data_IF_256436507268
#
_entry.id   IF_256436507268
#
_cell.length_a   1.000
_cell.length_b   1.000
_cell.length_c   1.000
_cell.angle_alpha   90.00
_cell.angle_beta   90.00
_cell.angle_gamma   90.00
#
_symmetry.space_group_name_H-M   'P 1'
#
loop_
_entity.id
_entity.type
_entity.pdbx_description
1 polymer ?
#
# COMPACT_ATOMS: atom_id res chain seq x y z
N UNK A 1 -37.83 -68.26 2.20
CA UNK A 1 -37.67 -69.27 1.08
C UNK A 1 -37.64 -68.64 -0.23
N UNK A 2 -37.79 -67.45 -0.88
CA UNK A 2 -39.04 -66.82 -1.73
C UNK A 2 -37.69 -65.67 -2.54
N UNK A 3 -36.41 -65.46 -2.21
CA UNK A 3 -35.67 -64.43 -3.15
C UNK A 3 -34.70 -64.97 -3.84
N UNK A 4 -34.16 -66.27 -3.69
CA UNK A 4 -32.37 -67.07 -4.30
C UNK A 4 -32.93 -67.39 -5.47
N UNK A 5 -34.28 -67.41 -5.94
CA UNK A 5 -34.12 -68.13 -7.06
C UNK A 5 -33.98 -67.49 -8.53
N UNK A 6 -33.66 -66.32 -8.56
CA UNK A 6 -33.78 -65.30 -10.13
C UNK A 6 -32.59 -64.73 -10.40
N UNK A 7 -31.60 -64.74 -9.42
CA UNK A 7 -30.21 -63.88 -9.63
C UNK A 7 -29.13 -64.89 -10.25
N UNK A 8 -29.29 -66.52 -10.45
CA UNK A 8 -27.98 -67.18 -10.45
C UNK A 8 -26.87 -66.73 -11.63
N UNK A 9 -26.96 -66.05 -12.36
CA UNK A 9 -25.78 -65.61 -13.50
C UNK A 9 -25.04 -64.26 -13.24
N UNK A 10 -25.08 -63.83 -12.35
CA UNK A 10 -24.04 -62.62 -12.34
C UNK A 10 -23.19 -62.63 -10.75
N UNK A 11 -23.22 -63.47 -9.56
CA UNK A 11 -22.22 -63.69 -8.67
C UNK A 11 -22.81 -62.10 -7.69
N UNK A 12 -23.71 -60.84 -7.94
CA UNK A 12 -23.99 -60.40 -6.92
C UNK A 12 -25.84 -60.13 -6.92
N UNK A 13 -25.62 -60.20 -5.74
CA UNK A 13 -26.85 -60.10 -4.63
C UNK A 13 -26.80 -58.47 -4.31
N UNK A 14 -26.86 -57.68 -5.38
CA UNK A 14 -26.98 -56.14 -5.24
C UNK A 14 -28.28 -56.22 -4.24
N UNK A 15 -28.15 -54.59 -3.93
CA UNK A 15 -29.14 -53.84 -3.20
C UNK A 15 -30.62 -54.67 -2.68
N UNK A 16 -30.61 -55.30 -1.13
CA UNK A 16 -32.17 -55.85 -1.32
C UNK A 16 -32.51 -55.27 -0.05
N UNK A 17 -34.15 -55.48 -0.02
CA UNK A 17 -35.06 -55.14 1.69
C UNK A 17 -35.04 -56.25 2.10
N UNK A 18 -34.33 -56.65 3.43
CA UNK A 18 -35.16 -57.87 4.36
C UNK A 18 -35.68 -57.19 5.66
N UNK A 19 -36.75 -57.23 6.10
CA UNK A 19 -37.57 -56.85 7.13
C UNK A 19 -37.63 -55.27 7.49
N UNK A 20 -37.22 -54.65 5.94
CA UNK A 20 -37.76 -53.22 6.13
C UNK A 20 -36.69 -52.50 6.28
N UNK A 21 -35.47 -53.14 5.85
CA UNK A 21 -33.82 -52.39 6.42
C UNK A 21 -33.10 -53.16 4.90
N UNK A 22 -32.55 -52.08 4.89
CA UNK A 22 -31.68 -52.29 3.49
C UNK A 22 -30.24 -52.96 3.29
N UNK A 23 -30.43 -53.81 2.94
CA UNK A 23 -29.09 -54.74 3.04
C UNK A 23 -28.30 -55.26 1.52
N UNK A 24 -26.85 -54.62 1.80
CA UNK A 24 -25.98 -55.23 0.48
C UNK A 24 -25.25 -56.66 0.89
N UNK A 25 -26.20 -57.31 -1.00
CA UNK A 25 -25.45 -58.80 -0.52
C UNK A 25 -24.17 -58.69 -1.15
N UNK A 26 -22.90 -60.04 -1.11
CA UNK A 26 -22.57 -60.39 -2.32
C UNK A 26 -22.39 -61.50 -2.27
N UNK A 27 -22.10 -62.41 -3.49
CA UNK A 27 -21.81 -63.88 -3.29
C UNK A 27 -20.70 -64.14 -3.96
N UNK A 28 -19.39 -63.96 -3.12
CA UNK A 28 -17.90 -65.11 -3.60
C UNK A 28 -18.63 -66.16 -4.00
N UNK A 29 -18.19 -66.50 -5.65
CA UNK A 29 -17.71 -68.16 -5.60
C UNK A 29 -16.17 -68.12 -6.05
N UNK A 30 -15.73 -69.13 -5.10
CA UNK A 30 -14.32 -69.76 -5.68
C UNK A 30 -14.24 -70.73 -6.14
N UNK A 31 -13.10 -70.36 -7.02
CA UNK A 31 -12.59 -71.34 -8.24
C UNK A 31 -12.58 -73.09 -7.41
N UNK A 32 -13.05 -73.26 -8.34
CA UNK A 32 -12.88 -75.11 -8.35
C UNK A 32 -11.48 -75.55 -7.77
N UNK A 33 -11.66 -76.16 -6.41
CA UNK A 33 -10.70 -76.80 -6.17
C UNK A 33 -11.14 -78.54 -5.53
N UNK A 34 -11.19 -79.52 -5.94
CA UNK A 34 -11.73 -81.03 -5.56
C UNK A 34 -12.68 -81.04 -5.89
N UNK A 35 -13.72 -80.99 -6.87
CA UNK A 35 -15.06 -81.23 -7.15
C UNK A 35 -16.07 -80.95 -6.42
N UNK A 36 -15.64 -79.85 -5.65
CA UNK A 36 -16.77 -79.35 -4.88
C UNK A 36 -17.23 -77.61 -5.21
N UNK A 37 -18.30 -77.40 -5.07
CA UNK A 37 -18.19 -75.59 -5.22
C UNK A 37 -18.94 -74.81 -3.99
N UNK A 38 -17.89 -73.61 -3.22
CA UNK A 38 -18.11 -73.16 -2.12
C UNK A 38 -18.47 -72.05 -2.29
N UNK A 39 -19.33 -71.51 -2.45
CA UNK A 39 -20.31 -70.21 -2.39
C UNK A 39 -20.39 -69.39 -0.70
N UNK A 40 -19.83 -68.22 -0.54
CA UNK A 40 -19.98 -67.64 0.46
C UNK A 40 -20.68 -66.52 0.39
N UNK A 41 -21.67 -66.44 1.07
CA UNK A 41 -22.83 -65.43 1.22
C UNK A 41 -22.28 -64.27 2.25
N UNK A 42 -22.18 -62.85 1.90
CA UNK A 42 -22.14 -62.04 2.75
C UNK A 42 -22.83 -61.14 2.71
N UNK A 43 -23.87 -60.73 3.89
CA UNK A 43 -24.60 -59.84 4.03
C UNK A 43 -24.63 -58.37 4.86
N UNK A 44 -24.51 -57.29 4.53
CA UNK A 44 -24.01 -56.05 5.40
C UNK A 44 -25.08 -55.43 5.38
N UNK A 45 -25.47 -55.04 6.61
CA UNK A 45 -26.60 -53.71 6.78
C UNK A 45 -25.86 -52.35 5.75
N UNK A 46 -26.65 -51.73 4.87
CA UNK A 46 -26.06 -50.48 4.17
C UNK A 46 -25.90 -49.36 5.46
N UNK A 47 -26.67 -49.06 6.36
CA UNK A 47 -26.72 -48.25 7.45
C UNK A 47 -25.38 -48.23 8.22
N UNK A 48 -25.08 -49.24 8.51
CA UNK A 48 -23.79 -49.31 8.96
C UNK A 48 -22.29 -48.95 8.33
N UNK A 49 -22.43 -49.57 6.89
CA UNK A 49 -21.22 -49.29 6.02
C UNK A 49 -21.06 -47.72 5.75
N UNK A 50 -22.00 -46.57 6.45
CA UNK A 50 -22.21 -45.18 5.82
C UNK A 50 -22.18 -44.58 7.32
N UNK A 51 -22.34 -45.29 8.24
CA UNK A 51 -22.77 -44.50 9.70
C UNK A 51 -21.30 -43.92 9.89
N UNK A 52 -20.38 -44.69 10.05
CA UNK A 52 -19.14 -43.90 10.05
C UNK A 52 -18.66 -42.75 8.74
N UNK A 53 -19.23 -43.18 7.58
CA UNK A 53 -18.88 -42.03 6.62
C UNK A 53 -20.13 -40.62 7.25
N UNK A 54 -21.14 -40.49 7.20
CA UNK A 54 -22.27 -39.55 7.40
C UNK A 54 -22.39 -38.72 8.41
N UNK A 55 -21.49 -39.64 9.55
CA UNK A 55 -21.14 -38.50 10.84
C UNK A 55 -19.53 -37.29 10.28
N UNK A 56 -18.73 -38.13 9.38
CA UNK A 56 -17.90 -37.12 8.66
C UNK A 56 -18.32 -36.16 8.21
N UNK A 57 -19.28 -36.54 6.89
CA UNK A 57 -19.89 -35.27 6.03
C UNK A 57 -20.65 -34.13 6.96
N UNK A 58 -21.11 -34.47 8.05
CA UNK A 58 -21.44 -33.34 8.71
C UNK A 58 -21.04 -32.20 8.81
N UNK A 59 -19.98 -33.04 9.98
CA UNK A 59 -19.09 -31.85 10.37
C UNK A 59 -18.19 -31.09 8.75
N UNK A 60 -17.57 -31.94 7.84
CA UNK A 60 -16.94 -31.07 6.77
C UNK A 60 -17.96 -29.93 5.60
N UNK A 61 -18.84 -30.37 5.86
CA UNK A 61 -19.76 -29.20 5.64
C UNK A 61 -20.07 -28.39 6.11
N UNK A 62 -20.22 -28.18 7.57
CA UNK A 62 -20.39 -26.95 8.16
C UNK A 62 -19.06 -26.29 8.80
N UNK A 63 -17.53 -26.84 8.50
CA UNK A 63 -16.09 -26.29 8.88
C UNK A 63 -16.19 -25.53 7.30
N UNK A 64 -16.35 -26.37 5.98
CA UNK A 64 -16.08 -25.18 4.95
C UNK A 64 -16.81 -24.47 4.46
N UNK A 65 -18.54 -24.56 5.26
CA UNK A 65 -19.24 -23.04 5.27
C UNK A 65 -18.97 -22.17 5.65
N UNK A 66 -17.83 -22.50 7.27
CA UNK A 66 -17.50 -21.36 7.68
C UNK A 66 -16.09 -20.77 7.88
N UNK A 67 -15.62 -21.62 6.97
CA UNK A 67 -14.21 -20.95 6.30
C UNK A 67 -14.52 -19.85 5.68
N UNK A 68 -15.67 -20.41 4.48
CA UNK A 68 -15.99 -19.49 3.71
C UNK A 68 -16.67 -18.27 3.54
N UNK A 69 -17.48 -18.82 5.02
CA UNK A 69 -17.96 -17.17 5.81
C UNK A 69 -16.92 -16.34 6.39
N UNK A 70 -15.78 -16.89 6.90
CA UNK A 70 -14.15 -16.25 7.09
C UNK A 70 -13.97 -15.14 6.19
N UNK A 71 -13.84 -16.27 5.24
CA UNK A 71 -12.95 -15.78 3.55
C UNK A 71 -13.63 -14.69 3.28
N UNK A 72 -14.79 -14.36 3.60
CA UNK A 72 -15.85 -13.02 3.23
C UNK A 72 -15.28 -11.78 3.65
N UNK A 73 -15.52 -11.68 5.21
CA UNK A 73 -14.69 -10.33 5.90
C UNK A 73 -13.20 -10.19 6.05
N UNK A 74 -12.34 -11.30 5.63
CA UNK A 74 -10.70 -11.27 5.61
C UNK A 74 -10.84 -10.37 4.18
N UNK A 75 -11.63 -11.32 2.97
CA UNK A 75 -11.04 -10.15 1.32
C UNK A 75 -11.64 -8.58 1.73
N UNK A 76 -13.34 -8.27 2.53
CA UNK A 76 -13.28 -7.31 2.51
C UNK A 76 -12.65 -6.28 3.39
N UNK A 77 -11.47 -6.24 4.58
CA UNK A 77 -10.62 -6.26 5.36
C UNK A 77 -10.07 -5.45 4.35
N UNK A 78 -9.07 -6.39 3.87
CA UNK A 78 -8.12 -6.37 2.94
C UNK A 78 -8.25 -5.61 2.10
N UNK A 79 -9.31 -5.33 1.53
CA UNK A 79 -9.77 -4.32 -0.17
C UNK A 79 -9.75 -3.04 0.69
N UNK A 80 -10.44 -2.78 1.88
CA UNK A 80 -10.73 -1.74 2.61
C UNK A 80 -9.13 -0.96 3.16
N UNK A 81 -8.38 -1.83 3.56
CA UNK A 81 -7.34 -1.55 3.91
C UNK A 81 -5.95 -0.62 3.03
N UNK A 82 -6.20 -1.84 1.63
CA UNK A 82 -5.69 -1.39 0.69
C UNK A 82 -5.59 -0.19 0.16
N UNK A 83 -6.90 0.01 -0.51
CA UNK A 83 -8.09 1.22 -1.09
C UNK A 83 -7.53 2.17 -0.23
N UNK A 84 -7.51 1.96 1.04
CA UNK A 84 -7.97 3.89 1.92
C UNK A 84 -6.26 4.43 1.77
N UNK A 85 -5.02 3.56 1.75
CA UNK A 85 -3.99 4.60 1.28
C UNK A 85 -3.88 4.71 0.14
N UNK A 86 -4.18 3.72 -0.59
CA UNK A 86 -4.12 4.39 -2.41
C UNK A 86 -4.99 5.56 -2.49
N UNK A 87 -6.17 5.61 -2.11
CA UNK A 87 -6.50 6.78 -1.94
C UNK A 87 -5.99 8.08 -1.61
N UNK A 88 -5.63 8.03 -0.51
CA UNK A 88 -5.18 9.15 0.04
C UNK A 88 -3.68 9.50 -0.48
N UNK A 89 -2.77 8.84 -1.08
CA UNK A 89 -1.77 8.93 -1.56
C UNK A 89 -1.91 9.91 -3.10
N UNK A 90 -3.19 9.19 -3.72
CA UNK A 90 -3.39 10.05 -4.65
C UNK A 90 -4.11 11.43 -4.29
N UNK A 91 -4.59 11.89 -3.65
CA UNK A 91 -4.86 12.64 -3.28
C UNK A 91 -4.16 13.82 -2.81
N UNK A 92 -2.56 13.74 -2.04
CA UNK A 92 -1.51 14.39 -1.91
C UNK A 92 -0.97 13.95 -3.20
N UNK A 93 -0.76 13.41 -3.74
CA UNK A 93 -0.37 14.42 -5.59
C UNK A 93 -0.92 15.34 -6.25
N UNK A 94 -2.50 14.73 -6.02
CA UNK A 94 -3.31 15.95 -6.59
C UNK A 94 -3.01 16.91 -6.22
N UNK A 95 -3.22 17.08 -4.64
CA UNK A 95 -2.60 18.58 -4.31
C UNK A 95 -1.26 18.78 -4.61
N UNK A 96 -0.10 18.44 -4.76
CA UNK A 96 1.26 18.69 -5.42
C UNK A 96 1.27 19.07 -6.76
N UNK A 97 0.04 18.38 -7.34
CA UNK A 97 -0.04 19.01 -9.02
C UNK A 97 -1.09 20.42 -9.13
N UNK A 98 -1.64 20.35 -7.65
CA UNK A 98 -2.58 21.57 -7.87
C UNK A 98 -1.84 22.80 -7.19
N UNK A 99 -0.35 22.62 -6.44
CA UNK A 99 0.25 23.77 -5.98
C UNK A 99 -0.26 24.02 -4.62
N UNK A 100 -1.18 23.50 -4.20
CA UNK A 100 -2.22 23.67 -2.82
C UNK A 100 -0.78 23.42 -1.97
N UNK A 101 -0.20 24.04 -1.34
CA UNK A 101 0.62 23.26 -0.15
C UNK A 101 0.12 23.50 1.50
N UNK A 102 -1.21 24.72 1.22
CA UNK A 102 -1.76 25.21 2.68
C UNK A 102 -2.64 24.02 3.79
N UNK A 103 -2.25 22.92 3.09
CA UNK A 103 -3.38 21.98 4.48
C UNK A 103 -2.50 21.39 5.79
N UNK A 104 -2.07 21.73 6.40
CA UNK A 104 -2.14 20.67 7.57
C UNK A 104 -2.76 19.73 7.34
N UNK A 105 -1.86 18.44 6.78
CA UNK A 105 -2.22 17.09 6.93
C UNK A 105 -1.85 16.31 8.29
N UNK A 106 -2.25 16.47 9.18
CA UNK A 106 -2.32 15.79 10.21
C UNK A 106 -2.11 14.35 10.22
N UNK A 107 -0.58 14.04 10.69
CA UNK A 107 0.47 12.28 10.43
C UNK A 107 -1.31 11.69 11.57
N UNK A 108 -1.93 10.90 10.91
CA UNK A 108 -2.59 9.94 11.95
C UNK A 108 -1.40 8.31 11.83
N UNK A 109 -1.34 7.97 12.80
CA UNK A 109 -0.16 6.42 12.71
C UNK A 109 -0.89 5.90 11.41
N UNK A 110 0.55 5.95 11.08
CA UNK A 110 0.61 4.26 9.45
C UNK A 110 0.94 3.16 10.05
N UNK A 111 -0.14 2.13 10.53
CA UNK A 111 0.57 0.65 11.08
C UNK A 111 1.67 0.17 9.84
N UNK A 112 1.58 0.57 8.58
CA UNK A 112 2.08 -0.40 7.63
C UNK A 112 3.44 0.68 7.02
N UNK A 113 4.81 0.17 7.46
CA UNK A 113 5.97 0.35 7.37
C UNK A 113 6.85 0.98 6.09
N UNK A 114 5.76 0.21 5.00
CA UNK A 114 5.97 0.68 3.86
C UNK A 114 5.20 1.83 3.25
N UNK A 115 4.04 2.14 3.86
CA UNK A 115 3.34 3.35 3.63
C UNK A 115 3.74 4.30 4.61
N UNK A 116 4.26 4.61 5.86
CA UNK A 116 5.17 5.50 6.39
C UNK A 116 6.28 5.85 5.47
N UNK A 117 6.86 5.01 4.73
CA UNK A 117 7.92 5.00 4.06
C UNK A 117 8.01 5.98 3.03
N UNK A 118 6.94 5.64 2.18
CA UNK A 118 6.09 6.27 1.30
C UNK A 118 5.91 7.87 1.64
N UNK A 119 5.07 7.48 2.39
CA UNK A 119 4.11 9.33 3.14
C UNK A 119 5.55 10.39 3.00
N UNK A 120 6.58 9.73 4.19
CA UNK A 120 8.10 10.21 4.34
C UNK A 120 8.41 10.66 3.19
N UNK A 121 8.92 10.16 1.57
CA UNK A 121 9.43 10.27 0.49
C UNK A 121 8.51 11.22 -0.03
N UNK A 122 7.37 11.07 -0.09
CA UNK A 122 6.31 12.72 -0.82
C UNK A 122 6.46 13.63 0.10
N UNK A 123 6.23 13.62 1.36
CA UNK A 123 7.12 14.96 1.91
C UNK A 123 8.15 15.64 1.62
N UNK A 124 9.31 14.79 1.67
CA UNK A 124 10.47 15.55 1.12
C UNK A 124 10.78 15.74 -0.36
N UNK A 125 9.70 15.47 -1.21
CA UNK A 125 9.52 16.16 -2.41
C UNK A 125 8.26 16.88 -2.50
N UNK A 126 7.65 17.26 -1.64
CA UNK A 126 6.66 18.49 -1.20
C UNK A 126 7.34 19.43 -1.18
N UNK A 127 8.47 19.18 0.17
CA UNK A 127 9.34 20.17 0.93
C UNK A 127 10.23 20.86 -0.42
N UNK A 128 11.12 19.81 -1.09
CA UNK A 128 11.84 20.57 -2.69
C UNK A 128 11.01 21.61 -3.18
N UNK A 129 9.82 20.84 -3.76
CA UNK A 129 9.16 21.83 -4.56
C UNK A 129 8.72 23.14 -4.07
N UNK A 130 8.14 23.04 -2.91
CA UNK A 130 7.96 24.43 -1.97
C UNK A 130 8.84 25.32 -2.08
N UNK A 131 10.40 24.93 -1.89
CA UNK A 131 11.42 25.57 -1.69
C UNK A 131 11.67 25.63 -3.32
N UNK A 132 11.76 25.25 -4.45
CA UNK A 132 12.69 25.82 -5.29
C UNK A 132 11.00 26.68 -5.79
N UNK A 133 9.45 26.65 -5.54
CA UNK A 133 8.65 27.44 -6.24
C UNK A 133 8.98 28.54 -5.10
N UNK A 134 9.67 28.43 -3.81
CA UNK A 134 9.62 29.92 -3.10
C UNK A 134 11.16 30.39 -3.68
N UNK A 135 11.53 30.01 -4.20
CA UNK A 135 13.15 30.65 -4.54
C UNK A 135 12.98 30.93 -5.93
N UNK A 136 12.23 30.95 -6.27
CA UNK A 136 10.92 31.13 -8.02
C UNK A 136 10.82 32.43 -8.00
N UNK A 137 9.69 32.47 -6.72
CA UNK A 137 9.20 33.19 -6.54
C UNK A 137 9.90 34.24 -5.55
N UNK A 138 10.76 34.32 -5.20
CA UNK A 138 11.64 35.25 -4.55
C UNK A 138 12.25 36.05 -5.94
N UNK A 139 12.99 35.50 -6.75
CA UNK A 139 13.15 35.69 -7.93
C UNK A 139 12.79 36.30 -8.96
N UNK A 140 11.46 36.25 -8.76
CA UNK A 140 10.01 36.65 -10.12
C UNK A 140 9.62 37.57 -9.56
N UNK A 141 9.44 38.10 -8.32
CA UNK A 141 8.64 38.73 -7.50
C UNK A 141 9.61 40.18 -6.88
N UNK A 142 9.59 41.36 -7.69
CA UNK A 142 10.26 42.29 -7.31
C UNK A 142 10.53 43.03 -5.81
N UNK A 143 10.28 42.27 -4.76
CA UNK A 143 9.60 42.88 -3.52
C UNK A 143 11.20 42.38 -2.72
N UNK A 144 12.21 41.28 -2.64
CA UNK A 144 13.39 40.90 -1.87
C UNK A 144 14.29 41.12 -2.54
N UNK A 145 14.54 41.77 -4.15
CA UNK A 145 15.94 41.95 -4.45
C UNK A 145 16.99 42.62 -3.41
N UNK A 146 16.53 43.36 -2.53
CA UNK A 146 17.31 44.65 -1.57
C UNK A 146 17.97 43.25 -0.46
N UNK A 147 16.88 42.36 -0.48
CA UNK A 147 17.33 41.44 1.03
C UNK A 147 18.42 39.92 0.61
N UNK A 148 17.72 39.53 -1.23
CA UNK A 148 18.94 38.64 -1.59
C UNK A 148 20.16 39.33 -1.95
N UNK A 149 20.38 40.32 -2.32
CA UNK A 149 21.64 41.10 -2.55
C UNK A 149 22.46 41.30 -0.82
N UNK A 150 21.59 41.78 0.23
CA UNK A 150 22.52 41.79 1.40
C UNK A 150 22.73 40.63 1.67
N UNK A 151 22.38 39.51 1.67
CA UNK A 151 22.54 38.84 2.32
C UNK A 151 24.00 38.26 1.49
N UNK A 152 24.01 38.14 0.28
CA UNK A 152 25.01 37.41 -0.67
C UNK A 152 26.27 38.26 -0.54
N UNK A 153 26.11 39.42 0.47
CA UNK A 153 27.09 40.66 0.12
C UNK A 153 27.69 40.09 1.46
N UNK A 154 27.05 39.62 2.20
CA UNK A 154 27.36 39.52 4.02
C UNK A 154 28.20 38.10 3.91
N UNK A 155 27.51 37.35 2.86
CA UNK A 155 27.96 35.36 3.21
C UNK A 155 29.61 35.62 2.41
N UNK A 156 29.71 36.32 1.54
CA UNK A 156 30.60 36.82 0.54
C UNK A 156 32.03 37.30 1.56
N UNK A 157 31.62 38.61 2.12
CA UNK A 157 32.31 39.53 2.92
C UNK A 157 33.15 37.89 3.95
N UNK A 158 32.10 37.34 4.67
CA UNK A 158 32.72 36.55 5.33
C UNK A 158 33.50 35.61 4.90
N UNK A 159 33.22 34.70 3.78
CA UNK A 159 33.88 33.46 2.44
C UNK A 159 35.80 34.48 2.76
N UNK A 160 35.53 35.35 2.46
CA UNK A 160 37.03 35.94 1.95
C UNK A 160 37.66 36.44 3.24
N UNK A 161 37.20 36.78 4.18
CA UNK A 161 37.70 37.30 5.49
C UNK A 161 38.09 39.13 4.93
N UNK A 162 36.80 39.68 4.03
CA UNK A 162 37.27 40.96 3.60
C UNK A 162 36.92 41.85 4.85
N UNK A 163 37.66 43.18 5.31
CA UNK A 163 37.41 44.14 6.30
C UNK A 163 35.93 45.20 5.80
N UNK A 164 35.80 45.49 4.64
CA UNK A 164 34.32 45.45 4.26
C UNK A 164 34.09 45.18 2.89
N UNK A 165 32.86 45.69 2.16
CA UNK A 165 32.36 45.36 1.36
C UNK A 165 30.82 46.80 0.72
N UNK A 166 31.09 46.70 -0.09
CA UNK A 166 30.22 47.89 -1.29
C UNK A 166 29.80 47.49 -2.54
N UNK A 167 28.40 47.41 -2.40
CA UNK A 167 27.48 47.27 -3.91
C UNK A 167 26.91 48.22 -4.00
N UNK A 168 27.31 48.79 -5.54
CA UNK A 168 26.25 49.77 -6.41
C UNK A 168 25.42 49.16 -7.43
N UNK A 169 24.75 49.42 -7.85
CA UNK A 169 23.77 48.87 -9.15
C UNK A 169 23.46 49.96 -9.72
N UNK A 170 24.13 49.65 -11.39
CA UNK A 170 23.91 50.81 -12.07
C UNK A 170 21.89 50.84 -12.67
N UNK A 171 21.92 52.33 -12.60
CA UNK A 171 20.88 52.35 -12.81
C UNK A 171 21.21 53.00 -14.64
N UNK A 172 20.61 52.43 -15.34
CA UNK A 172 20.68 52.64 -16.71
C UNK A 172 19.91 54.04 -17.41
N UNK A 173 18.83 54.24 -16.67
CA UNK A 173 18.07 55.25 -16.90
C UNK A 173 18.81 56.76 -16.23
N UNK A 174 19.12 57.12 -15.43
CA UNK A 174 19.84 57.61 -14.88
C UNK A 174 21.19 57.66 -14.80
N UNK A 175 21.75 56.73 -15.66
CA UNK A 175 23.49 56.89 -16.16
C UNK A 175 24.27 56.92 -14.87
N UNK A 176 23.58 56.46 -13.39
CA UNK A 176 24.13 56.57 -11.97
C UNK A 176 24.24 55.60 -11.10
N UNK A 177 25.18 54.84 -10.47
CA UNK A 177 25.58 54.26 -9.60
C UNK A 177 25.07 54.15 -8.45
N UNK A 178 23.80 53.65 -8.16
CA UNK A 178 23.22 54.01 -6.59
C UNK A 178 23.36 52.64 -5.93
N UNK A 179 24.24 52.90 -4.48
CA UNK A 179 24.13 52.12 -3.61
C UNK A 179 23.41 51.22 -2.88
N UNK A 180 23.65 49.80 -2.39
CA UNK A 180 22.53 48.78 -2.06
C UNK A 180 22.67 47.95 -1.32
N UNK A 181 24.23 47.99 -0.43
CA UNK A 181 24.57 47.61 0.41
C UNK A 181 25.93 48.14 1.14
N UNK A 182 26.34 48.40 1.84
CA UNK A 182 27.51 48.81 2.78
C UNK A 182 27.88 48.11 4.07
N UNK A 183 28.92 47.08 4.44
CA UNK A 183 29.45 46.94 5.41
C UNK A 183 31.19 47.21 5.57
N UNK A 184 31.17 47.59 6.77
CA UNK A 184 32.92 47.70 7.29
C UNK A 184 32.74 47.05 8.36
N UNK A 185 33.83 46.00 9.15
CA UNK A 185 34.58 46.04 10.27
C UNK A 185 34.84 46.64 11.04
N UNK A 186 33.83 47.22 11.97
CA UNK A 186 34.60 48.40 13.20
C UNK A 186 33.25 49.31 12.83
N UNK A 187 32.17 49.45 11.91
CA UNK A 187 30.98 50.68 11.56
C UNK A 187 29.91 49.69 12.21
N UNK A 188 29.16 50.64 12.92
CA UNK A 188 27.72 50.11 13.27
C UNK A 188 26.82 50.93 11.55
N UNK A 189 25.74 49.40 11.34
CA UNK A 189 24.89 49.54 10.33
C UNK A 189 24.34 51.03 10.07
N UNK A 190 24.28 51.53 10.81
CA UNK A 190 23.23 52.74 11.09
C UNK A 190 24.19 54.01 10.53
N UNK A 191 25.76 54.16 10.45
CA UNK A 191 26.88 55.12 10.14
C UNK A 191 27.43 54.86 8.76
N UNK A 192 27.05 54.29 7.95
CA UNK A 192 27.62 54.17 6.82
C UNK A 192 26.69 54.20 5.88
N UNK A 193 26.88 55.55 5.23
CA UNK A 193 26.12 56.19 3.94
C UNK A 193 26.77 56.22 2.76
N UNK A 194 26.40 55.43 1.80
CA UNK A 194 27.15 55.77 -0.03
C UNK A 194 26.67 56.44 -0.26
N UNK A 195 27.20 57.40 -0.81
CA UNK A 195 27.15 58.09 -2.72
C UNK A 195 26.96 57.88 -3.81
N UNK A 196 25.54 58.33 -4.00
CA UNK A 196 25.82 57.36 -5.88
C UNK A 196 26.53 57.85 -6.69
N UNK A 197 27.29 57.75 -6.98
CA UNK A 197 28.40 57.81 -8.03
C UNK A 197 28.50 58.11 -9.63
N UNK A 198 28.24 58.99 -10.48
CA UNK A 198 28.04 58.80 -11.46
C UNK A 198 28.80 57.97 -12.60
N UNK A 199 28.64 57.35 -13.37
CA UNK A 199 29.00 56.58 -14.15
C UNK A 199 29.73 57.60 -15.24
N UNK A 200 31.21 57.84 -15.05
CA UNK A 200 32.29 57.93 -15.93
C UNK A 200 32.35 57.39 -17.18
N UNK A 201 32.25 57.81 -18.24
CA UNK A 201 33.14 56.95 -19.44
C UNK A 201 34.34 57.04 -19.00
#
# INVERSE_FOLDING_TARGET
NYAIKRKKRDGQLGMFYFEGEKWFGHIATFGHSYGQQFHLLMAAKADDLFDNGVLIKKQTIYTSLLILLLILPGIYVISMYISQPIKRATRKAKDIESFKFDKEHVIQHCYIREIAELNQAQSATQSTISQFISLTNNIANKENLDEILSLVCHDTAQAVEASGIFLYLHDIDNEVLVPKYVWYQGMEAHQAEACPLPVSE
#
